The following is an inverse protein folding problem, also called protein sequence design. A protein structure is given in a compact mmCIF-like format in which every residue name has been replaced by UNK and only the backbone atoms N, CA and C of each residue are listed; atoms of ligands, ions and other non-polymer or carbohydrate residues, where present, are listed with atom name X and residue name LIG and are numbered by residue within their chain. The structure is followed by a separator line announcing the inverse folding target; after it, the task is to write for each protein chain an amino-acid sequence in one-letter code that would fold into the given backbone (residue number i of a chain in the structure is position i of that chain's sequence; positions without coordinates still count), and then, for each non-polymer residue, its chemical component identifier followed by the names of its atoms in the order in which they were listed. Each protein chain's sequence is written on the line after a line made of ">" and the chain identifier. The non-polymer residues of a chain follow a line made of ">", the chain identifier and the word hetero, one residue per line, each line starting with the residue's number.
data_IF_554735740321
#
_entry.id   IF_554735740321
#
_cell.length_a   1.000
_cell.length_b   1.000
_cell.length_c   1.000
_cell.angle_alpha   90.00
_cell.angle_beta   90.00
_cell.angle_gamma   90.00
#
_symmetry.space_group_name_H-M   'P 1'
#
loop_
_entity.id
_entity.type
_entity.pdbx_description
1 polymer ?
#
# COMPACT_ATOMS: atom_id res chain seq x y z
N UNK A 1 18.52 21.32 -5.91
CA UNK A 1 19.55 20.02 -5.13
C UNK A 1 19.67 19.17 -5.32
N UNK A 2 20.51 18.46 -5.81
CA UNK A 2 20.57 17.48 -6.79
C UNK A 2 20.14 16.05 -6.02
N UNK A 3 18.90 15.22 -6.76
CA UNK A 3 18.42 13.92 -6.03
C UNK A 3 19.27 12.99 -6.02
N UNK A 4 19.91 12.74 -5.25
CA UNK A 4 21.53 11.81 -5.38
C UNK A 4 21.03 10.15 -5.53
N UNK A 5 21.61 9.91 -6.11
CA UNK A 5 21.41 8.38 -6.89
C UNK A 5 21.33 7.15 -6.49
N UNK A 6 21.82 7.33 -5.14
CA UNK A 6 20.88 6.16 -3.99
C UNK A 6 19.61 6.52 -3.67
N UNK A 7 18.60 7.84 -3.86
CA UNK A 7 17.07 7.72 -3.64
C UNK A 7 16.88 6.88 -4.66
N UNK A 8 16.96 6.58 -6.06
CA UNK A 8 16.49 5.92 -7.12
C UNK A 8 16.83 4.71 -7.08
N UNK A 9 18.69 4.82 -6.69
CA UNK A 9 18.65 2.98 -6.51
C UNK A 9 17.60 2.00 -5.03
N UNK A 10 17.11 2.75 -4.25
CA UNK A 10 16.58 2.46 -3.62
C UNK A 10 15.17 2.61 -3.82
N UNK A 11 14.60 3.44 -4.24
CA UNK A 11 13.43 3.72 -5.16
C UNK A 11 13.52 2.09 -6.40
N UNK A 12 14.08 1.93 -6.98
CA UNK A 12 14.09 0.68 -8.09
C UNK A 12 14.49 -0.92 -7.15
N UNK A 13 14.76 -0.50 -6.06
CA UNK A 13 15.28 -1.29 -5.26
C UNK A 13 13.63 -2.01 -4.52
N UNK A 14 13.33 -1.35 -3.94
CA UNK A 14 12.19 -1.37 -3.57
C UNK A 14 10.74 -1.30 -4.42
N UNK A 15 10.89 -0.80 -5.86
CA UNK A 15 9.74 -1.25 -6.78
C UNK A 15 10.11 -2.31 -7.77
N UNK A 16 11.41 -2.28 -7.97
CA UNK A 16 12.12 -3.37 -8.99
C UNK A 16 11.86 -4.36 -8.81
N UNK A 17 12.32 -4.78 -7.66
CA UNK A 17 12.13 -6.04 -7.05
C UNK A 17 11.14 -6.52 -7.20
N UNK A 18 9.91 -6.01 -6.06
CA UNK A 18 8.43 -6.18 -6.66
C UNK A 18 8.14 -6.61 -7.84
N UNK A 19 8.08 -6.11 -8.69
CA UNK A 19 8.06 -6.13 -9.98
C UNK A 19 8.08 -6.86 -11.01
N UNK A 20 9.78 -7.35 -10.88
CA UNK A 20 10.37 -8.56 -11.53
C UNK A 20 9.95 -9.80 -10.64
N UNK A 21 9.12 -9.94 -9.23
CA UNK A 21 9.45 -10.79 -8.78
C UNK A 21 7.72 -11.21 -9.22
N UNK A 22 6.86 -10.26 -10.06
CA UNK A 22 5.56 -10.30 -10.10
C UNK A 22 5.11 -10.54 -11.77
N UNK A 23 6.66 -10.10 -12.11
CA UNK A 23 6.38 -10.33 -14.02
C UNK A 23 6.66 -12.23 -13.84
N UNK A 24 7.92 -12.36 -13.21
CA UNK A 24 8.08 -14.05 -12.90
C UNK A 24 6.70 -14.92 -12.65
N UNK A 25 6.20 -14.00 -11.37
CA UNK A 25 5.32 -14.93 -10.94
C UNK A 25 3.51 -15.26 -11.74
N UNK A 26 4.06 -14.12 -12.97
CA UNK A 26 3.05 -13.89 -13.89
C UNK A 26 3.66 -15.04 -15.64
N UNK A 27 4.93 -15.34 -15.36
CA UNK A 27 5.27 -16.03 -16.48
C UNK A 27 5.19 -18.03 -16.18
N UNK A 28 4.69 -17.68 -14.79
CA UNK A 28 4.81 -19.19 -14.19
C UNK A 28 3.33 -19.70 -15.00
N UNK A 29 3.74 -20.85 -15.53
CA UNK A 29 2.54 -21.55 -16.15
C UNK A 29 1.22 -22.06 -14.96
N UNK A 30 -0.01 -21.83 -15.19
CA UNK A 30 -1.12 -22.75 -13.90
C UNK A 30 -0.72 -23.59 -14.30
N UNK A 31 -0.66 -24.68 -13.10
CA UNK A 31 -0.36 -26.40 -13.18
C UNK A 31 -1.90 -26.47 -13.44
N UNK A 32 -2.86 -25.93 -13.63
CA UNK A 32 -4.45 -26.73 -14.05
C UNK A 32 -4.88 -25.55 -15.08
N UNK A 33 -4.71 -26.35 -16.00
CA UNK A 33 -5.19 -24.69 -17.61
C UNK A 33 -6.75 -24.40 -16.99
N UNK A 34 -7.57 -25.69 -17.06
CA UNK A 34 -9.30 -25.50 -16.39
C UNK A 34 -9.76 -24.60 -14.99
N UNK A 35 -8.65 -24.63 -14.41
CA UNK A 35 -8.83 -24.05 -12.89
C UNK A 35 -8.34 -22.59 -13.14
N UNK A 36 -9.36 -21.39 -12.50
CA UNK A 36 -9.00 -20.04 -12.97
C UNK A 36 -8.37 -19.37 -11.59
N UNK A 37 -7.13 -19.77 -12.03
CA UNK A 37 -5.86 -19.66 -11.01
C UNK A 37 -4.77 -18.57 -11.36
N UNK A 38 -4.01 -17.89 -10.42
CA UNK A 38 -3.21 -17.06 -11.43
C UNK A 38 -3.37 -15.15 -11.02
N UNK A 39 -2.88 -14.48 -11.54
CA UNK A 39 -2.87 -13.32 -12.02
C UNK A 39 -3.44 -13.03 -13.77
N UNK A 40 -4.64 -12.88 -13.41
CA UNK A 40 -5.45 -12.81 -14.77
C UNK A 40 -6.80 -12.02 -14.64
N UNK A 41 -7.01 -11.37 -16.00
CA UNK A 41 -8.21 -10.16 -15.60
C UNK A 41 -8.33 -8.93 -14.79
N UNK A 42 -9.19 -8.98 -13.82
CA UNK A 42 -9.60 -7.74 -12.62
C UNK A 42 -8.43 -7.87 -12.09
N UNK A 43 -7.95 -9.12 -11.54
CA UNK A 43 -6.46 -9.58 -10.62
C UNK A 43 -5.43 -8.76 -10.85
N UNK A 44 -4.71 -8.72 -12.14
CA UNK A 44 -3.60 -7.96 -12.78
C UNK A 44 -3.95 -6.48 -12.31
N UNK A 45 -5.33 -6.46 -12.46
CA UNK A 45 -5.95 -4.57 -12.51
C UNK A 45 -5.41 -4.30 -10.93
N UNK A 46 -6.03 -5.02 -9.88
CA UNK A 46 -5.75 -4.71 -8.70
C UNK A 46 -4.08 -4.64 -8.44
N UNK A 47 -3.17 -5.80 -8.64
CA UNK A 47 -2.00 -5.39 -8.99
C UNK A 47 -1.43 -4.35 -9.01
N UNK A 48 -1.75 -3.95 -10.40
CA UNK A 48 -1.41 -2.88 -10.61
C UNK A 48 -1.77 -1.39 -9.80
N UNK A 49 -3.08 -1.30 -9.72
CA UNK A 49 -3.53 -0.44 -8.45
C UNK A 49 -2.39 -0.51 -7.53
N UNK A 50 -2.43 -1.33 -6.74
CA UNK A 50 -1.50 -1.64 -5.39
C UNK A 50 -0.16 -1.41 -5.54
N UNK A 51 0.49 -1.62 -6.83
CA UNK A 51 1.95 -1.15 -7.10
C UNK A 51 1.71 0.73 -6.93
N UNK A 52 0.92 0.96 -7.46
CA UNK A 52 0.68 2.49 -7.93
C UNK A 52 0.11 3.29 -6.94
N UNK A 53 -0.68 2.75 -5.42
CA UNK A 53 -0.59 3.09 -4.69
C UNK A 53 0.50 3.30 -3.52
N UNK A 54 1.03 2.71 -3.16
CA UNK A 54 2.98 2.85 -2.54
C UNK A 54 3.67 3.67 -3.31
N UNK A 55 3.66 3.98 -4.76
CA UNK A 55 4.36 4.63 -6.02
C UNK A 55 3.76 5.85 -5.13
N UNK A 56 2.37 6.48 -5.24
CA UNK A 56 2.17 7.32 -5.22
C UNK A 56 2.20 7.86 -3.81
N UNK A 57 2.16 7.23 -2.89
CA UNK A 57 2.56 8.06 -0.93
C UNK A 57 3.74 8.49 -1.51
N UNK A 58 4.82 7.66 -1.73
CA UNK A 58 6.24 7.97 -2.13
C UNK A 58 6.39 9.66 -2.74
N UNK A 59 5.37 9.71 -3.47
CA UNK A 59 5.38 11.05 -4.56
C UNK A 59 5.08 12.04 -3.79
N UNK A 60 4.34 11.55 -3.11
CA UNK A 60 3.29 12.61 -2.16
C UNK A 60 4.61 13.15 -1.53
N UNK A 61 5.40 12.31 -0.64
CA UNK A 61 6.39 12.72 0.31
C UNK A 61 7.12 13.66 -0.62
N UNK A 62 7.64 13.45 -1.55
CA UNK A 62 8.59 13.69 -2.24
C UNK A 62 8.50 15.24 -2.90
N UNK A 63 6.88 15.25 -3.52
CA UNK A 63 6.53 17.24 -3.93
C UNK A 63 6.15 17.90 -2.66
N UNK A 64 6.04 16.75 -1.13
CA UNK A 64 5.92 18.07 0.12
C UNK A 64 6.84 18.48 0.02
N UNK A 65 8.06 18.72 0.02
CA UNK A 65 9.09 19.12 0.48
C UNK A 65 9.03 20.71 0.88
N UNK A 66 8.64 21.53 -0.08
CA UNK A 66 8.52 23.05 -0.13
C UNK A 66 7.45 23.35 1.25
N UNK A 67 6.55 22.06 1.49
CA UNK A 67 5.38 23.02 2.33
C UNK A 67 5.90 22.31 3.62
N UNK A 68 6.97 20.96 3.84
CA UNK A 68 7.65 20.33 4.87
C UNK A 68 8.56 21.67 5.21
N UNK A 69 9.21 22.36 4.38
CA UNK A 69 10.03 23.23 4.79
C UNK A 69 9.36 24.72 5.45
N UNK A 70 8.34 25.23 4.91
CA UNK A 70 7.03 26.03 5.78
C UNK A 70 6.88 25.48 7.20
N UNK A 71 6.60 24.28 6.91
CA UNK A 71 6.04 24.06 8.36
C UNK A 71 7.71 23.84 9.17
N UNK A 72 8.70 23.13 8.83
CA UNK A 72 9.55 23.22 9.75
C UNK A 72 10.30 25.06 10.33
N UNK A 73 10.02 25.63 9.82
CA UNK A 73 9.75 27.09 9.85
C UNK A 73 9.09 27.71 11.05
N UNK A 74 8.18 26.49 11.73
CA UNK A 74 7.19 27.16 12.40
C UNK A 74 7.56 26.36 13.91
N UNK A 75 7.15 26.69 14.79
CA UNK A 75 7.72 26.61 16.55
C UNK A 75 7.05 24.92 16.62
N UNK A 76 7.70 24.05 16.74
CA UNK A 76 7.68 22.77 16.71
C UNK A 76 6.86 21.98 15.29
N UNK A 77 7.57 22.38 14.37
CA UNK A 77 7.15 22.41 13.24
C UNK A 77 8.00 21.05 12.40
N UNK A 78 9.01 20.98 12.90
CA UNK A 78 10.07 20.03 12.66
C UNK A 78 9.79 18.71 13.45
N UNK A 79 8.83 18.76 14.91
CA UNK A 79 8.64 17.49 15.32
C UNK A 79 7.21 17.16 14.61
N UNK A 80 6.67 17.95 13.63
CA UNK A 80 5.12 18.01 13.60
C UNK A 80 5.36 17.07 12.10
N UNK A 81 6.43 17.64 10.92
CA UNK A 81 7.31 17.11 9.91
C UNK A 81 7.51 15.77 10.37
N UNK A 82 8.44 15.08 10.97
CA UNK A 82 8.90 13.57 11.65
C UNK A 82 8.18 12.83 11.68
N UNK A 83 7.25 13.69 12.35
CA UNK A 83 5.55 12.27 13.10
C UNK A 83 5.02 12.21 11.51
N UNK A 84 4.88 12.53 10.65
CA UNK A 84 3.90 13.05 9.67
C UNK A 84 4.74 11.64 8.45
N UNK A 85 6.14 12.59 8.64
CA UNK A 85 7.01 11.08 7.31
C UNK A 85 6.92 10.06 7.98
N UNK A 86 7.52 9.53 9.42
CA UNK A 86 7.32 8.40 10.22
C UNK A 86 6.29 7.74 9.84
N UNK A 87 5.08 8.48 10.23
CA UNK A 87 3.27 7.51 10.19
C UNK A 87 3.32 7.17 8.33
N UNK A 88 3.67 8.27 7.65
CA UNK A 88 3.29 7.68 5.78
C UNK A 88 4.68 6.64 5.83
N UNK A 89 5.67 6.63 5.85
CA UNK A 89 6.56 5.69 5.97
C UNK A 89 6.31 4.46 5.84
N UNK A 90 5.87 4.21 7.38
CA UNK A 90 5.23 3.03 8.22
C UNK A 90 4.07 2.30 7.40
N UNK A 91 2.79 3.33 6.89
CA UNK A 91 2.47 3.06 5.72
C UNK A 91 2.76 2.15 4.55
N UNK A 92 3.60 3.22 3.69
CA UNK A 92 4.10 2.60 2.71
C UNK A 92 4.95 1.42 3.01
N UNK A 93 5.41 0.79 4.15
CA UNK A 93 5.91 -0.15 4.19
C UNK A 93 4.84 -1.06 4.73
N UNK A 94 4.14 -0.70 4.44
CA UNK A 94 2.75 -1.54 4.91
C UNK A 94 2.07 -2.16 3.49
N UNK A 95 1.96 -1.31 2.85
CA UNK A 95 1.26 -1.56 1.46
C UNK A 95 2.22 -2.04 0.94
N UNK A 96 3.92 -1.86 0.74
CA UNK A 96 4.80 -3.34 -0.16
C UNK A 96 4.53 -4.59 0.64
N UNK A 97 4.24 -4.46 2.25
CA UNK A 97 3.86 -5.76 2.59
C UNK A 97 3.29 -6.72 2.23
N UNK A 98 1.93 -5.79 1.89
CA UNK A 98 0.32 -6.19 1.51
C UNK A 98 0.60 -6.62 -0.42
N UNK A 99 1.38 -6.00 -0.82
CA UNK A 99 1.62 -6.06 -2.26
C UNK A 99 2.91 -7.50 -2.45
N UNK A 100 3.91 -7.43 -1.38
CA UNK A 100 4.70 -8.56 -1.83
C UNK A 100 3.67 -10.03 -1.14
N UNK A 101 2.74 -9.99 -0.27
CA UNK A 101 2.33 -11.05 -0.30
C UNK A 101 0.91 -11.36 -1.01
N UNK A 102 0.77 -10.11 -2.25
CA UNK A 102 -0.09 -10.50 -3.24
C UNK A 102 0.77 -11.26 -3.83
N UNK A 103 1.80 -10.87 -4.68
CA UNK A 103 2.91 -11.23 -5.40
C UNK A 103 3.35 -12.92 -5.22
N UNK A 104 3.72 -12.91 -3.91
CA UNK A 104 4.05 -14.31 -3.37
C UNK A 104 2.37 -15.68 -3.04
N UNK A 105 1.56 -14.81 -3.97
CA UNK A 105 0.33 -15.67 -3.41
C UNK A 105 -0.09 -16.27 -2.05
N UNK A 106 0.37 -15.47 -1.64
CA UNK A 106 -0.23 -15.68 0.20
C UNK A 106 -1.45 -15.50 0.81
N UNK A 107 -1.75 -16.82 1.46
CA UNK A 107 -3.05 -16.76 1.89
C UNK A 107 -3.30 -15.54 2.67
N UNK A 108 -2.12 -14.82 3.40
CA UNK A 108 -2.45 -13.79 4.14
C UNK A 108 -2.57 -12.56 3.50
N UNK A 109 -2.71 -12.40 1.86
CA UNK A 109 -3.17 -11.65 1.32
C UNK A 109 -4.67 -10.80 1.52
N UNK A 110 -5.43 -11.52 1.46
CA UNK A 110 -6.79 -11.70 1.39
C UNK A 110 -6.87 -10.36 2.86
N UNK A 111 -6.14 -11.05 4.58
CA UNK A 111 -6.43 -10.28 5.84
C UNK A 111 -5.72 -9.12 5.43
N UNK A 112 -3.93 -9.04 4.80
CA UNK A 112 -3.27 -8.01 5.30
C UNK A 112 -4.19 -7.02 4.35
N UNK A 113 -4.76 -6.92 3.18
CA UNK A 113 -5.84 -6.16 1.77
C UNK A 113 -6.69 -5.25 2.84
N UNK A 114 -7.57 -6.30 4.12
CA UNK A 114 -8.64 -5.75 4.56
C UNK A 114 -8.26 -4.44 5.89
N UNK A 115 -6.75 -4.92 6.28
CA UNK A 115 -6.26 -4.19 7.39
C UNK A 115 -5.56 -2.97 6.46
N UNK A 116 -5.35 -2.94 5.20
CA UNK A 116 -4.66 -1.76 4.88
C UNK A 116 -5.94 -0.66 4.11
N UNK A 117 -7.63 -1.63 4.09
CA UNK A 117 -8.54 -0.68 3.99
C UNK A 117 -8.93 0.15 5.27
N UNK A 118 -8.82 -0.68 6.31
CA UNK A 118 -8.63 0.18 7.61
C UNK A 118 -7.28 0.82 8.02
N UNK A 119 -6.72 0.66 7.15
CA UNK A 119 -5.21 1.25 7.88
C UNK A 119 -5.64 2.88 7.12
N UNK A 120 -5.95 3.16 5.69
CA UNK A 120 -6.23 4.31 5.27
C UNK A 120 -7.34 5.13 6.03
N UNK A 121 -8.28 5.34 6.70
CA UNK A 121 -9.07 6.06 7.29
C UNK A 121 -7.95 6.37 8.99
N UNK A 122 -7.47 5.55 9.45
CA UNK A 122 -6.85 5.44 10.73
C UNK A 122 -5.45 5.94 10.78
N UNK A 123 -4.72 6.17 9.59
CA UNK A 123 -3.43 6.77 9.18
C UNK A 123 -3.35 8.49 8.73
N UNK A 124 -5.02 8.43 8.27
CA UNK A 124 -5.71 9.79 8.17
C UNK A 124 -5.87 10.68 9.56
N UNK A 125 -6.67 9.74 10.66
CA UNK A 125 -6.92 10.42 11.66
C UNK A 125 -6.01 10.91 12.58
N UNK A 126 -5.09 9.72 12.51
CA UNK A 126 -3.40 9.75 13.75
C UNK A 126 -2.55 10.75 13.25
N UNK A 127 -2.75 11.21 11.83
CA UNK A 127 -1.83 12.18 11.28
C UNK A 127 -2.21 13.83 10.91
N UNK A 128 -3.75 13.94 11.08
CA UNK A 128 -4.64 15.16 11.36
C UNK A 128 -4.45 15.18 12.98
N UNK A 129 -4.58 14.37 13.85
CA UNK A 129 -4.22 14.48 15.00
C UNK A 129 -2.61 14.85 15.68
N UNK A 130 -1.61 14.30 14.94
CA UNK A 130 -0.24 14.55 15.40
C UNK A 130 0.13 16.00 15.05
N UNK A 131 -1.11 16.21 13.54
CA UNK A 131 -0.21 17.43 13.31
C UNK A 131 -1.09 18.93 14.33
N UNK A 132 -2.38 18.42 14.56
CA UNK A 132 -3.08 19.60 15.60
C UNK A 132 -2.32 19.92 16.96
N UNK A 133 -2.43 18.59 17.54
CA UNK A 133 -1.88 18.78 19.00
C UNK A 133 -0.02 18.74 19.25
N UNK A 134 1.10 18.51 18.14
CA UNK A 134 2.23 19.72 17.57
C UNK A 134 1.85 20.64 17.45
N UNK A 135 1.37 21.29 16.57
CA UNK A 135 1.16 22.54 15.93
C UNK A 135 0.49 23.73 16.80
N UNK A 136 -0.22 22.95 17.56
CA UNK A 136 -1.32 23.92 18.52
C UNK A 136 -2.29 24.38 17.93
N UNK A 137 -2.82 23.93 16.61
CA UNK A 137 -3.84 24.05 15.46
C UNK A 137 -5.09 23.13 15.61
N UNK A 138 -5.85 23.93 15.94
CA UNK A 138 -7.30 23.15 15.90
C UNK A 138 -7.80 22.48 14.59
N UNK A 139 -8.68 21.17 14.71
CA UNK A 139 -8.70 19.94 13.70
C UNK A 139 -9.34 20.77 12.54
N UNK A 140 -9.88 21.53 13.02
CA UNK A 140 -10.74 22.14 11.87
C UNK A 140 -10.52 22.70 10.81
N UNK A 141 -9.13 23.29 11.24
CA UNK A 141 -7.61 23.87 10.48
C UNK A 141 -7.24 22.71 9.51
N UNK A 142 -6.78 22.00 10.40
CA UNK A 142 -6.40 20.98 9.55
C UNK A 142 -6.86 19.94 8.53
N UNK A 143 -7.88 20.33 8.83
CA UNK A 143 -9.35 19.12 8.00
C UNK A 143 -9.94 20.31 6.86
N UNK A 144 -9.54 21.33 6.97
CA UNK A 144 -9.76 23.01 5.76
C UNK A 144 -9.88 22.46 4.70
N UNK A 145 -10.71 22.50 3.62
CA UNK A 145 -10.76 22.46 1.99
C UNK A 145 -11.38 21.36 2.06
N UNK A 146 -10.31 21.05 1.14
CA UNK A 146 -10.10 19.32 0.07
C UNK A 146 -9.45 18.43 0.53
N UNK A 147 -8.91 19.17 1.89
CA UNK A 147 -8.39 17.86 2.74
C UNK A 147 -8.78 16.19 2.81
N UNK A 148 -10.23 16.04 3.09
CA UNK A 148 -11.37 15.49 2.83
C UNK A 148 -11.20 14.27 1.73
N UNK A 149 -11.36 15.13 0.61
CA UNK A 149 -11.75 14.22 -0.84
C UNK A 149 -10.72 13.20 -1.10
N UNK A 150 -9.11 13.35 -1.03
CA UNK A 150 -8.11 12.24 -1.43
C UNK A 150 -8.65 10.81 -0.21
N UNK A 151 -8.56 11.08 0.94
CA UNK A 151 -8.89 9.95 2.03
C UNK A 151 -10.37 9.35 1.46
N UNK A 152 -11.28 9.75 1.28
CA UNK A 152 -12.52 9.63 1.53
C UNK A 152 -13.09 8.81 -0.07
N UNK A 153 -11.96 9.29 -1.35
CA UNK A 153 -12.13 8.60 -2.48
C UNK A 153 -10.95 7.31 -2.46
N UNK A 154 -9.76 7.44 -1.78
CA UNK A 154 -9.05 6.24 -1.52
C UNK A 154 -9.86 5.40 -1.04
N UNK A 155 -10.64 5.28 0.40
CA UNK A 155 -11.42 4.48 1.48
C UNK A 155 -12.10 3.79 0.12
N UNK A 156 -13.46 4.74 -0.33
CA UNK A 156 -13.71 3.87 -1.24
C UNK A 156 -13.90 3.08 -2.51
N UNK A 157 -12.64 3.35 -3.11
CA UNK A 157 -12.08 2.97 -4.44
C UNK A 157 -11.19 1.51 -3.51
N UNK A 158 -10.75 1.62 -2.27
CA UNK A 158 -10.15 0.51 -1.84
C UNK A 158 -11.39 -0.54 -1.31
N UNK A 159 -12.09 0.21 -1.08
CA UNK A 159 -13.29 -0.66 -0.01
C UNK A 159 -14.03 -1.56 -1.70
N UNK A 160 -14.18 -0.73 -2.69
CA UNK A 160 -14.70 -1.90 -4.10
C UNK A 160 -13.91 -2.95 -4.08
N UNK A 161 -12.29 -2.64 -4.10
CA UNK A 161 -11.60 -4.00 -4.60
C UNK A 161 -11.51 -4.51 -3.11
N UNK A 162 -11.70 -4.54 -2.10
CA UNK A 162 -11.92 -5.40 -0.58
C UNK A 162 -12.94 -6.22 -0.96
N UNK A 163 -14.28 -5.71 -1.10
CA UNK A 163 -15.49 -6.18 -1.53
C UNK A 163 -15.18 -7.83 -3.06
N UNK A 164 -14.46 -6.95 -3.77
CA UNK A 164 -14.04 -7.88 -5.02
C UNK A 164 -13.07 -9.13 -4.01
N UNK A 165 -12.19 -9.24 -3.37
CA UNK A 165 -10.83 -10.08 -3.21
C UNK A 165 -11.90 -11.00 -2.35
N UNK A 166 -12.66 -10.35 -1.47
CA UNK A 166 -13.65 -11.28 -0.99
C UNK A 166 -14.64 -11.92 -1.98
N UNK A 167 -15.34 -11.73 -2.46
CA UNK A 167 -16.31 -12.60 -3.16
C UNK A 167 -15.53 -13.29 -4.93
N UNK A 168 -14.74 -13.22 -5.31
CA UNK A 168 -13.93 -13.59 -6.30
C UNK A 168 -13.35 -15.00 -5.74
N UNK A 169 -14.35 -15.70 -6.94
CA UNK A 169 -13.77 -17.10 -7.31
C UNK A 169 -12.36 -17.25 -7.45
N UNK A 170 -11.86 -16.35 -8.46
CA UNK A 170 -10.30 -16.22 -8.93
C UNK A 170 -9.45 -15.47 -7.55
N UNK A 171 -9.49 -15.01 -6.99
CA UNK A 171 -8.69 -14.32 -5.57
C UNK A 171 -8.64 -15.82 -4.73
N UNK A 172 -9.97 -16.47 -4.37
CA UNK A 172 -10.36 -17.79 -3.89
C UNK A 172 -9.22 -18.80 -3.70
N UNK A 173 -9.19 -18.48 -5.35
CA UNK A 173 -8.32 -20.31 -6.28
C UNK A 173 -6.84 -19.88 -6.27
N UNK A 174 -6.30 -18.13 -5.94
CA UNK A 174 -5.08 -17.83 -5.92
C UNK A 174 -4.67 -17.89 -4.80
N UNK A 175 -5.34 -17.51 -3.91
CA UNK A 175 -4.95 -17.15 -2.65
C UNK A 175 -5.06 -18.37 -1.80
N UNK A 176 -4.77 -19.54 -2.10
CA UNK A 176 -5.19 -21.12 -1.12
C UNK A 176 -4.09 -21.33 -0.15
N UNK A 177 -4.45 -22.05 1.14
CA UNK A 177 -3.63 -22.49 2.25
C UNK A 177 -2.51 -23.18 1.94
N UNK A 178 -3.11 -24.61 0.63
CA UNK A 178 -2.35 -25.72 -0.29
C UNK A 178 -1.32 -24.79 -0.62
N UNK A 179 -1.21 -23.86 -1.44
CA UNK A 179 0.41 -23.61 -1.38
C UNK A 179 1.57 -23.18 -0.64
N UNK A 180 1.21 -23.38 0.63
CA UNK A 180 2.27 -23.70 1.33
C UNK A 180 3.67 -24.88 0.80
N UNK A 181 4.70 -24.40 0.91
CA UNK A 181 5.20 -25.56 0.51
C UNK A 181 5.64 -26.73 1.97
N UNK A 182 5.12 -27.99 1.74
CA UNK A 182 4.84 -28.94 2.86
C UNK A 182 3.95 -29.57 2.67
N UNK A 183 2.44 -29.65 2.12
CA UNK A 183 1.69 -31.18 2.09
C UNK A 183 2.16 -31.53 0.84
N UNK A 184 3.04 -32.49 1.40
CA UNK A 184 3.28 -33.90 0.57
C UNK A 184 2.43 -34.80 1.25
N UNK A 185 0.77 -34.98 0.24
CA UNK A 185 -0.11 -35.76 0.80
C UNK A 185 1.14 -37.37 0.54
N UNK A 186 1.22 -38.01 1.36
CA UNK A 186 1.49 -39.20 2.23
C UNK A 186 -0.22 -40.00 1.32
N UNK A 187 -0.09 -40.57 0.43
CA UNK A 187 -0.85 -41.48 0.06
C UNK A 187 -1.01 -42.84 0.82
N UNK A 188 -2.24 -43.84 1.92
CA UNK A 188 -1.55 -45.21 2.10
C UNK A 188 -1.48 -45.81 0.96
#
# INVERSE_FOLDING_TARGET
>A
MGFSFWHWAILFLLIGVPVFVAVQSATKPSQNPASLVGFGGWLMLLAILQAFSSLRTLVSLGSSSEGYRQLMALPNGTLAVYGEVALLLAFVVFQVVVLVAMLLRSYRFKQLFLYQWFAIPIVFILDAVWISTVLGAPVSQVLAGNALIAPIVSFALTGIWVAYVYKSVRVRNTFTKAGAPGQVVSVP
#
